data_IF_318898376016
#
_entry.id   IF_318898376016
#
_cell.length_a   1.000
_cell.length_b   1.000
_cell.length_c   1.000
_cell.angle_alpha   90.00
_cell.angle_beta   90.00
_cell.angle_gamma   90.00
#
_symmetry.space_group_name_H-M   'P 1'
#
loop_
_entity.id
_entity.type
_entity.pdbx_description
1 polymer ?
#
# COMPACT_ATOMS: atom_id res chain seq x y z
N UNK A 1 -23.98 15.06 -12.31
CA UNK A 1 -23.60 13.59 -11.97
C UNK A 1 -22.18 12.82 -12.63
N UNK A 2 -22.23 13.00 -14.10
CA UNK A 2 -20.94 12.29 -14.81
C UNK A 2 -19.93 12.56 -14.27
N UNK A 3 -20.09 13.89 -14.48
CA UNK A 3 -18.91 14.84 -14.40
C UNK A 3 -17.95 14.30 -12.83
N UNK A 4 -18.87 14.37 -11.92
CA UNK A 4 -18.34 14.12 -10.35
C UNK A 4 -17.81 12.41 -10.48
N UNK A 5 -18.87 11.79 -11.07
CA UNK A 5 -18.31 10.24 -11.14
C UNK A 5 -17.08 9.69 -12.14
N UNK A 6 -16.61 10.73 -13.05
CA UNK A 6 -15.52 11.04 -14.22
C UNK A 6 -13.74 11.05 -12.80
N UNK A 7 -14.46 12.16 -12.10
CA UNK A 7 -13.49 13.05 -11.15
C UNK A 7 -13.11 12.21 -9.94
N UNK A 8 -13.93 11.26 -9.59
CA UNK A 8 -14.09 10.40 -8.64
C UNK A 8 -13.36 8.83 -9.37
N UNK A 9 -12.86 8.53 -10.81
CA UNK A 9 -12.66 7.60 -11.04
C UNK A 9 -10.99 7.93 -11.32
N UNK A 10 -11.00 9.00 -11.93
CA UNK A 10 -9.92 10.14 -12.15
C UNK A 10 -8.71 10.28 -10.73
N UNK A 11 -9.40 10.15 -9.94
CA UNK A 11 -9.00 10.23 -8.31
C UNK A 11 -8.23 8.95 -7.41
N UNK A 12 -9.13 7.78 -7.84
CA UNK A 12 -9.10 6.81 -7.78
C UNK A 12 -7.64 6.30 -8.71
N UNK A 13 -7.75 6.59 -9.86
CA UNK A 13 -6.94 5.53 -10.80
C UNK A 13 -5.38 6.43 -10.39
N UNK A 14 -4.90 7.57 -10.05
CA UNK A 14 -3.61 8.21 -9.39
C UNK A 14 -3.77 7.23 -8.20
N UNK A 15 -4.36 6.73 -7.15
CA UNK A 15 -4.55 5.89 -6.23
C UNK A 15 -3.92 5.00 -5.80
N UNK A 16 -4.42 4.59 -7.49
CA UNK A 16 -3.98 3.10 -7.87
C UNK A 16 -2.50 2.88 -8.18
N UNK A 17 -2.24 3.68 -9.02
CA UNK A 17 -0.78 4.20 -9.57
C UNK A 17 -0.18 4.72 -8.33
N UNK A 18 -0.70 5.17 -7.56
CA UNK A 18 0.57 5.28 -6.18
C UNK A 18 0.79 4.29 -5.29
N UNK A 19 -0.22 3.43 -5.09
CA UNK A 19 0.05 2.01 -4.37
C UNK A 19 0.72 0.62 -5.10
N UNK A 20 0.63 1.02 -6.55
CA UNK A 20 1.81 0.05 -7.38
C UNK A 20 3.16 0.77 -7.00
N UNK A 21 3.43 1.96 -7.53
CA UNK A 21 4.47 2.28 -7.14
C UNK A 21 4.81 1.99 -5.54
N UNK A 22 4.13 2.43 -4.50
CA UNK A 22 4.53 1.91 -3.17
C UNK A 22 4.60 0.16 -3.37
N UNK A 23 4.12 -0.59 -3.42
CA UNK A 23 4.30 -1.61 -3.44
C UNK A 23 5.55 -1.97 -4.15
N UNK A 24 6.14 -1.62 -5.07
CA UNK A 24 7.31 -1.81 -5.91
C UNK A 24 8.62 -1.32 -4.72
N UNK A 25 8.08 0.02 -4.02
CA UNK A 25 9.20 0.25 -3.28
C UNK A 25 9.34 -0.56 -1.86
N UNK A 26 7.93 -1.24 -1.29
CA UNK A 26 8.31 -2.09 0.08
C UNK A 26 8.61 -3.44 -0.03
N UNK A 27 8.85 -3.82 -1.59
CA UNK A 27 9.35 -5.21 -1.76
C UNK A 27 10.70 -4.74 -2.14
N UNK A 28 11.31 -3.34 -2.65
CA UNK A 28 12.36 -3.84 -3.13
C UNK A 28 13.46 -2.86 -1.64
N UNK A 29 13.06 -2.57 -0.76
CA UNK A 29 13.62 -2.07 0.50
C UNK A 29 15.06 -2.64 0.59
N UNK A 30 16.14 -1.64 0.61
CA UNK A 30 17.16 -2.26 0.75
C UNK A 30 18.11 -2.73 1.96
N UNK A 31 16.95 -2.49 2.69
CA UNK A 31 16.69 -3.28 4.19
C UNK A 31 17.83 -4.83 3.89
N UNK A 32 17.07 -5.58 3.27
CA UNK A 32 17.48 -6.97 3.27
C UNK A 32 18.85 -7.48 3.47
N UNK A 33 19.67 -6.07 2.54
CA UNK A 33 21.40 -6.22 2.64
C UNK A 33 22.13 -6.18 4.23
N UNK A 34 21.14 -5.09 5.12
CA UNK A 34 21.68 -4.52 6.22
C UNK A 34 20.86 -5.53 7.65
N UNK A 35 19.95 -7.00 7.67
CA UNK A 35 19.55 -7.66 8.10
C UNK A 35 20.62 -8.54 8.78
N UNK A 36 20.86 -8.83 9.89
CA UNK A 36 21.51 -10.51 10.47
C UNK A 36 20.27 -11.25 10.63
N UNK A 37 21.06 -12.38 10.38
CA UNK A 37 20.35 -13.78 10.35
C UNK A 37 18.89 -13.93 10.97
N UNK A 38 18.92 -13.42 11.93
CA UNK A 38 17.95 -13.74 13.34
C UNK A 38 17.10 -12.60 12.84
N UNK A 39 17.42 -11.19 12.31
CA UNK A 39 16.28 -10.44 11.62
C UNK A 39 15.95 -10.62 10.82
N UNK A 40 16.24 -11.25 9.82
CA UNK A 40 15.60 -11.40 8.17
C UNK A 40 14.43 -12.39 8.38
N UNK A 41 13.60 -13.12 9.50
CA UNK A 41 12.69 -13.82 9.19
C UNK A 41 11.43 -12.82 9.22
N UNK A 42 11.99 -12.15 10.69
CA UNK A 42 10.59 -10.77 11.18
C UNK A 42 10.54 -10.09 10.21
N UNK A 43 11.47 -9.10 9.25
CA UNK A 43 11.40 -8.70 8.11
C UNK A 43 10.82 -9.24 7.25
N UNK A 44 10.87 -10.23 6.98
CA UNK A 44 10.02 -11.14 5.38
C UNK A 44 8.68 -11.14 6.16
N UNK A 45 8.26 -11.44 7.34
CA UNK A 45 6.91 -11.99 8.29
C UNK A 45 6.23 -10.20 7.69
N UNK A 46 6.89 -8.95 8.34
CA UNK A 46 6.07 -7.99 7.89
C UNK A 46 5.95 -7.29 6.74
N UNK A 47 7.01 -7.73 6.04
CA UNK A 47 6.91 -6.99 4.41
C UNK A 47 5.93 -7.43 3.76
N UNK A 48 5.80 -8.98 3.90
CA UNK A 48 5.02 -9.42 3.63
C UNK A 48 3.79 -9.22 3.97
N UNK A 49 3.55 -9.14 4.75
CA UNK A 49 2.18 -8.34 5.78
C UNK A 49 1.61 -7.05 5.45
N UNK A 50 2.37 -5.93 5.29
CA UNK A 50 2.76 -4.84 4.35
C UNK A 50 2.26 -5.16 2.66
N UNK A 51 2.37 -5.74 2.28
CA UNK A 51 2.44 -6.15 0.36
C UNK A 51 1.20 -6.74 0.48
N UNK A 52 0.63 -7.70 1.54
CA UNK A 52 -0.55 -8.39 1.56
C UNK A 52 -1.97 -7.33 1.43
N UNK A 53 -1.50 -6.43 2.80
CA UNK A 53 -2.56 -5.04 3.04
C UNK A 53 -2.49 -4.18 1.75
N UNK A 54 -1.16 -3.60 0.96
CA UNK A 54 -1.55 -2.72 -0.05
C UNK A 54 -2.21 -3.98 -1.30
N UNK A 55 -1.64 -4.74 -1.74
CA UNK A 55 -2.69 -5.76 -2.23
C UNK A 55 -4.15 -5.66 -1.98
N UNK A 56 -4.72 -5.93 -1.30
CA UNK A 56 -6.21 -5.44 -0.73
C UNK A 56 -6.55 -4.36 -1.17
N UNK A 57 -5.93 -3.14 -0.48
CA UNK A 57 -6.66 -2.07 -1.18
C UNK A 57 -6.16 -1.37 -2.39
N UNK A 58 -5.17 -2.14 -3.32
CA UNK A 58 -5.23 -1.99 -4.51
C UNK A 58 -6.65 -2.90 -5.31
N UNK A 59 -6.91 -3.66 -4.40
CA UNK A 59 -8.02 -4.47 -5.04
C UNK A 59 -9.45 -3.40 -4.95
N UNK A 60 -9.31 -3.37 -3.98
CA UNK A 60 -10.61 -1.79 -3.42
C UNK A 60 -10.76 -1.00 -4.67
N UNK A 61 -9.47 -0.38 -4.77
CA UNK A 61 -9.17 1.18 -5.73
C UNK A 61 -9.97 0.19 -7.64
N UNK A 62 -9.33 -0.56 -7.73
CA UNK A 62 -9.94 -1.56 -8.76
C UNK A 62 -11.47 -1.74 -9.07
N UNK A 63 -11.54 -2.29 -7.73
CA UNK A 63 -13.50 -2.69 -7.77
C UNK A 63 -14.04 -1.12 -7.71
N UNK A 64 -13.33 -0.53 -6.85
CA UNK A 64 -14.65 1.15 -7.09
C UNK A 64 -14.43 1.87 -8.13
N UNK A 65 -13.25 1.57 -9.13
CA UNK A 65 -13.24 2.38 -10.78
C UNK A 65 -14.57 1.23 -11.72
N UNK A 66 -14.40 0.21 -11.06
CA UNK A 66 -15.30 -1.02 -12.11
C UNK A 66 -16.68 -0.50 -11.62
N UNK A 67 -16.83 -0.40 -10.41
CA UNK A 67 -18.18 0.12 -9.73
C UNK A 67 -18.62 1.08 -10.63
N UNK A 68 -17.86 2.35 -10.12
CA UNK A 68 -18.27 3.80 -11.18
C UNK A 68 -18.50 3.49 -12.37
N UNK A 69 -17.30 2.81 -13.72
CA UNK A 69 -17.93 2.46 -14.70
C UNK A 69 -19.07 1.79 -15.26
N UNK A 70 -19.42 0.77 -14.50
CA UNK A 70 -20.81 -0.12 -14.77
C UNK A 70 -22.00 0.69 -14.14
N UNK A 71 -21.86 1.50 -13.17
CA UNK A 71 -23.05 2.66 -12.98
C UNK A 71 -23.02 3.71 -14.03
N UNK A 72 -22.28 3.78 -14.68
CA UNK A 72 -22.12 4.92 -15.89
C UNK A 72 -22.55 4.74 -16.89
N UNK A 73 -22.29 3.26 -17.14
CA UNK A 73 -23.21 2.26 -18.53
C UNK A 73 -24.65 2.32 -18.27
N UNK A 74 -25.03 1.97 -17.33
CA UNK A 74 -26.36 1.80 -16.57
C UNK A 74 -27.02 2.91 -17.14
N UNK A 75 -26.56 4.07 -16.48
CA UNK A 75 -26.63 5.19 -16.58
C UNK A 75 -26.78 5.85 -18.20
N UNK A 76 -26.66 5.53 -19.00
CA UNK A 76 -26.22 5.86 -20.10
C UNK A 76 -27.43 4.75 -20.86
N UNK A 77 -28.05 3.55 -20.64
CA UNK A 77 -29.01 2.52 -21.35
C UNK A 77 -30.12 3.08 -20.56
N UNK A 78 -30.25 3.85 -19.72
CA UNK A 78 -31.56 4.75 -19.52
C UNK A 78 -32.75 3.23 -18.80
N UNK A 79 -32.37 1.98 -18.41
CA UNK A 79 -33.86 0.96 -18.21
C UNK A 79 -33.93 0.61 -16.73
N UNK A 80 -32.56 1.01 -16.27
CA UNK A 80 -33.09 0.39 -14.75
C UNK A 80 -32.25 1.55 -13.58
N UNK A 81 -33.42 2.19 -13.18
CA UNK A 81 -33.26 3.38 -11.91
C UNK A 81 -33.13 2.39 -10.46
N UNK A 82 -33.55 1.41 -10.53
CA UNK A 82 -33.21 0.55 -9.27
C UNK A 82 -32.02 0.08 -8.92
N UNK A 83 -31.40 -0.50 -10.05
CA UNK A 83 -30.13 -0.86 -10.20
C UNK A 83 -28.89 -0.03 -10.27
N UNK A 84 -29.16 1.37 -11.11
CA UNK A 84 -28.37 2.44 -10.67
C UNK A 84 -28.04 3.18 -9.64
N UNK A 85 -29.06 2.92 -8.40
CA UNK A 85 -28.96 3.23 -7.42
C UNK A 85 -28.00 2.48 -6.20
N UNK A 86 -28.63 1.07 -6.41
CA UNK A 86 -27.18 0.42 -5.93
C UNK A 86 -26.14 0.20 -5.95
N UNK A 87 -25.80 0.76 -7.29
CA UNK A 87 -24.53 0.61 -7.73
C UNK A 87 -23.82 1.76 -7.57
N UNK A 88 -24.79 3.30 -7.07
CA UNK A 88 -24.26 4.21 -6.73
C UNK A 88 -23.68 4.51 -5.21
N UNK A 89 -24.79 3.68 -4.71
CA UNK A 89 -24.29 3.00 -3.38
C UNK A 89 -23.60 2.58 -2.74
N UNK A 90 -23.09 1.33 -3.63
CA UNK A 90 -21.64 0.62 -3.71
C UNK A 90 -20.62 1.19 -4.06
N UNK A 91 -20.52 1.98 -5.14
CA UNK A 91 -19.53 3.35 -5.50
C UNK A 91 -19.08 4.04 -4.41
N UNK A 92 -19.94 4.46 -3.81
CA UNK A 92 -19.51 5.75 -2.73
C UNK A 92 -19.13 4.76 -1.37
N UNK A 93 -19.52 3.37 -0.89
CA UNK A 93 -19.63 2.54 -0.13
C UNK A 93 -17.81 2.62 -0.51
N UNK A 94 -17.21 1.71 -1.60
CA UNK A 94 -16.01 1.61 -1.99
C UNK A 94 -15.21 2.97 -1.91
N UNK A 95 -15.66 3.98 -2.51
CA UNK A 95 -14.85 5.24 -2.27
C UNK A 95 -13.89 5.66 -1.12
N UNK A 96 -15.37 5.75 -0.26
CA UNK A 96 -14.88 6.24 1.59
C UNK A 96 -14.10 4.60 1.56
N UNK A 97 -14.11 3.39 1.55
CA UNK A 97 -13.38 2.40 2.03
C UNK A 97 -11.76 2.64 1.42
N UNK A 98 -11.66 2.94 0.03
CA UNK A 98 -10.95 3.36 -0.27
C UNK A 98 -10.18 4.38 0.03
N UNK A 99 -10.69 5.35 0.58
CA UNK A 99 -10.17 6.63 1.35
C UNK A 99 -9.58 6.47 2.36
N UNK A 100 -10.59 5.78 3.13
CA UNK A 100 -9.73 5.51 4.62
C UNK A 100 -8.23 4.28 4.51
N UNK A 101 -8.95 3.42 3.46
CA UNK A 101 -7.35 2.18 3.49
C UNK A 101 -6.23 3.58 2.84
N UNK A 102 -6.34 4.49 2.33
CA UNK A 102 -5.64 5.34 1.69
C UNK A 102 -4.63 5.77 3.02
N UNK A 103 -5.14 6.19 3.46
CA UNK A 103 -5.33 7.14 5.26
C UNK A 103 -4.31 6.11 5.90
N UNK A 104 -4.25 4.88 5.73
CA UNK A 104 -3.61 4.41 6.28
C UNK A 104 -2.35 3.88 5.76
N UNK A 105 -1.79 4.08 4.55
CA UNK A 105 -0.49 4.34 3.81
C UNK A 105 0.68 4.91 3.88
N UNK A 106 0.82 6.16 4.80
CA UNK A 106 1.77 6.87 5.77
C UNK A 106 2.23 6.33 6.88
N UNK A 107 1.31 5.23 7.78
CA UNK A 107 1.54 4.16 9.01
C UNK A 107 2.64 3.06 8.13
N UNK A 108 2.09 2.77 7.00
CA UNK A 108 2.29 1.57 6.62
C UNK A 108 3.88 1.91 6.23
N UNK A 109 4.16 3.14 5.33
CA UNK A 109 5.65 3.61 4.97
C UNK A 109 6.19 3.77 6.30
N UNK A 110 5.89 4.20 6.75
CA UNK A 110 6.66 4.48 8.40
C UNK A 110 6.95 3.52 9.03
N UNK A 111 6.32 2.49 9.10
CA UNK A 111 7.14 0.96 10.03
C UNK A 111 7.80 0.27 8.80
N UNK A 112 7.78 0.53 8.09
CA UNK A 112 9.01 0.03 7.15
C UNK A 112 10.25 0.70 6.72
N UNK A 113 10.47 2.03 7.01
CA UNK A 113 11.36 3.26 7.13
C UNK A 113 12.19 2.72 8.55
N UNK A 114 11.22 2.99 9.53
CA UNK A 114 11.34 2.76 10.99
C UNK A 114 12.58 1.23 11.28
N UNK A 115 11.73 0.37 10.45
CA UNK A 115 12.52 -0.90 10.80
C UNK A 115 13.76 -1.22 10.04
N UNK A 116 13.77 -0.35 8.38
CA UNK A 116 15.09 -0.19 7.99
C UNK A 116 16.12 0.44 8.28
N UNK A 117 15.95 1.78 9.10
CA UNK A 117 16.59 2.29 9.79
C UNK A 117 17.21 1.46 11.22
N UNK A 118 16.13 1.02 11.83
CA UNK A 118 16.52 0.40 13.02
C UNK A 118 17.42 -0.90 12.81
N UNK A 119 17.47 -1.58 11.88
CA UNK A 119 18.39 -2.53 11.21
C UNK A 119 19.95 -1.79 10.66
N UNK A 120 19.78 -0.61 10.06
CA UNK A 120 21.11 0.45 9.72
C UNK A 120 21.78 0.46 11.04
N UNK A 121 21.48 1.06 12.16
CA UNK A 121 21.86 1.03 13.34
C UNK A 121 22.31 0.11 13.88
N UNK A 122 21.60 -1.01 14.17
CA UNK A 122 22.39 -2.50 14.30
C UNK A 122 23.44 -2.69 13.64
N UNK A 123 23.39 -3.03 12.43
CA UNK A 123 24.67 -3.13 11.81
C UNK A 123 25.94 -2.35 11.70
N UNK A 124 26.03 -1.01 12.39
CA UNK A 124 27.06 -0.19 12.01
C UNK A 124 27.62 -0.36 13.64
N UNK A 125 26.33 -0.98 14.74
CA UNK A 125 27.16 -1.27 15.86
C UNK A 125 27.50 -2.43 15.93
N UNK A 126 27.29 -3.09 15.24
CA UNK A 126 28.23 -4.84 15.24
C UNK A 126 29.46 -4.29 14.32
N UNK A 127 29.37 -3.72 13.21
CA UNK A 127 30.80 -3.27 12.95
C UNK A 127 31.63 -2.85 13.69
N UNK A 128 31.31 -1.90 14.29
CA UNK A 128 32.45 -1.06 15.53
C UNK A 128 32.60 -1.95 16.40
N UNK A 129 31.96 -2.91 17.09
CA UNK A 129 32.40 -4.23 18.17
C UNK A 129 33.06 -4.89 17.65
N UNK A 130 32.98 -5.48 16.37
CA UNK A 130 34.52 -5.78 15.67
C UNK A 130 35.87 -5.12 15.72
N UNK A 131 35.31 -4.11 14.89
CA UNK A 131 36.65 -3.67 14.75
C UNK A 131 37.62 -3.02 16.24
N UNK A 132 36.34 -2.92 17.37
CA UNK A 132 36.90 -2.54 18.41
C UNK A 132 38.05 -4.27 19.20
N UNK A 133 37.74 -5.49 18.51
CA UNK A 133 38.27 -6.44 18.89
C UNK A 133 38.97 -7.02 18.55
N UNK A 134 39.44 -6.30 16.80
CA UNK A 134 40.37 -6.80 15.74
C UNK A 134 41.63 -5.63 16.78
N UNK A 135 41.43 -4.36 17.00
CA UNK A 135 41.83 -3.31 17.96
C UNK A 135 42.24 -3.76 18.96
N UNK A 136 41.52 -4.70 19.77
CA UNK A 136 42.21 -5.26 21.06
C UNK A 136 42.89 -6.69 21.10
N UNK A 137 43.06 -7.31 19.67
CA UNK A 137 44.11 -7.96 19.98
C UNK A 137 43.52 -9.30 20.16
N UNK A 138 42.49 -9.52 20.27
CA UNK A 138 41.42 -10.86 20.44
C UNK A 138 40.90 -11.00 19.14
#
# INVERSE_FOLDING_TARGET
MKDIMTGIMTFISVLAGFMVTLMLFTGRSGGSKLLTVDQAPLYVEKITYLLFSQAVTLAVHIACILACLIWLIVQSHGEAVAVGQWLFVLSIGLLILSMFRTLLLPFQIYEVHHFELTAMVEEKNEEFRRALRERQGL
#
